data_IF_421473553555
#
_entry.id   IF_421473553555
#
_cell.length_a   1.000
_cell.length_b   1.000
_cell.length_c   1.000
_cell.angle_alpha   90.00
_cell.angle_beta   90.00
_cell.angle_gamma   90.00
#
_symmetry.space_group_name_H-M   'P 1'
#
loop_
_entity.id
_entity.type
_entity.pdbx_description
1 polymer ?
#
# COMPACT_ATOMS: atom_id res chain seq x y z
N UNK A 1 -2.48 23.13 18.88
CA UNK A 1 -1.82 21.71 19.47
C UNK A 1 -2.79 20.61 19.10
N UNK A 2 -2.25 19.40 18.36
CA UNK A 2 -3.40 18.70 17.85
C UNK A 2 -3.79 17.77 19.60
N UNK A 3 -4.85 17.52 19.92
CA UNK A 3 -5.57 17.10 20.96
C UNK A 3 -5.18 15.58 20.74
N UNK A 4 -4.86 15.13 22.15
CA UNK A 4 -5.13 13.92 22.16
C UNK A 4 -5.55 12.84 21.36
N UNK A 5 -7.18 13.33 21.28
CA UNK A 5 -8.00 12.31 20.56
C UNK A 5 -7.66 12.43 18.88
N UNK A 6 -7.28 13.19 18.64
CA UNK A 6 -7.06 13.52 16.65
C UNK A 6 -5.72 12.73 16.75
N UNK A 7 -4.85 12.86 17.99
CA UNK A 7 -3.59 11.93 17.49
C UNK A 7 -4.00 10.75 17.60
N UNK A 8 -4.71 9.85 18.54
CA UNK A 8 -5.35 8.85 18.60
C UNK A 8 -6.06 8.01 17.42
N UNK A 9 -6.76 9.14 17.10
CA UNK A 9 -7.80 9.18 15.72
C UNK A 9 -6.75 8.38 14.76
N UNK A 10 -5.89 9.76 14.02
CA UNK A 10 -4.91 9.37 13.11
C UNK A 10 -3.69 7.86 12.84
N UNK A 11 -3.45 7.77 13.92
CA UNK A 11 -3.10 6.18 14.18
C UNK A 11 -3.81 4.92 14.08
N UNK A 12 -4.57 4.99 14.67
CA UNK A 12 -6.00 4.24 14.68
C UNK A 12 -6.35 4.18 13.70
N UNK A 13 -6.98 5.36 12.53
CA UNK A 13 -7.39 5.00 11.37
C UNK A 13 -6.03 4.40 10.19
N UNK A 14 -5.16 5.06 10.21
CA UNK A 14 -4.11 4.52 9.77
C UNK A 14 -3.78 3.25 10.09
N UNK A 15 -3.51 2.51 11.03
CA UNK A 15 -3.19 1.03 11.61
C UNK A 15 -4.59 0.46 10.75
N UNK A 16 -5.83 0.58 11.15
CA UNK A 16 -6.97 -0.02 10.46
C UNK A 16 -7.13 -0.34 9.12
N UNK A 17 -6.86 1.05 8.74
CA UNK A 17 -6.65 0.48 6.95
C UNK A 17 -5.70 0.31 6.70
N UNK A 18 -4.47 0.02 7.10
CA UNK A 18 -2.84 -1.05 6.87
C UNK A 18 -3.66 -2.45 6.65
N UNK A 19 -4.50 -2.50 7.88
CA UNK A 19 -4.93 -4.18 8.77
C UNK A 19 -6.01 -4.59 7.75
N UNK A 20 -7.10 -3.48 7.57
CA UNK A 20 -7.75 -3.99 5.91
C UNK A 20 -7.12 -3.82 4.89
N UNK A 21 -6.06 -3.58 4.17
CA UNK A 21 -5.54 -3.98 3.17
C UNK A 21 -5.19 -5.59 3.36
N UNK A 22 -4.52 -5.20 4.28
CA UNK A 22 -3.45 -6.72 5.30
C UNK A 22 -4.64 -7.78 5.00
N UNK A 23 -5.93 -7.93 5.28
CA UNK A 23 -6.68 -8.64 5.25
C UNK A 23 -6.84 -9.62 4.47
N UNK A 24 -6.89 -8.52 3.15
CA UNK A 24 -7.66 -9.30 1.89
C UNK A 24 -6.12 -9.85 1.47
N UNK A 25 -5.13 -9.04 1.47
CA UNK A 25 -3.84 -10.35 1.50
C UNK A 25 -3.39 -11.38 1.98
N UNK A 26 -4.06 -11.23 3.42
CA UNK A 26 -3.39 -12.84 3.99
C UNK A 26 -4.71 -13.64 3.99
N UNK A 27 -5.96 -13.47 3.16
CA UNK A 27 -6.99 -14.44 3.34
C UNK A 27 -6.87 -14.94 1.74
N UNK A 28 -5.98 -14.31 1.19
CA UNK A 28 -5.49 -14.58 -0.53
C UNK A 28 -4.20 -15.62 0.02
N UNK A 29 -3.71 -15.93 0.73
CA UNK A 29 -2.62 -16.90 0.74
C UNK A 29 -1.13 -15.70 1.10
N UNK A 30 -1.08 -14.83 0.43
CA UNK A 30 0.40 -13.72 0.39
C UNK A 30 1.14 -13.43 1.49
N UNK A 31 2.45 -13.61 1.48
CA UNK A 31 3.29 -13.31 2.15
C UNK A 31 3.02 -12.29 3.11
N UNK A 32 2.27 -11.65 3.17
CA UNK A 32 2.88 -9.68 3.42
C UNK A 32 0.85 -9.90 3.72
N UNK A 33 0.61 -9.84 5.45
CA UNK A 33 -0.64 -10.01 6.13
C UNK A 33 -0.74 -8.66 6.51
N UNK A 34 -1.67 -8.96 7.49
CA UNK A 34 -2.78 -7.47 8.40
C UNK A 34 -1.31 -6.96 9.36
N UNK A 35 -0.28 -7.96 9.54
CA UNK A 35 0.68 -7.44 10.65
C UNK A 35 1.37 -6.22 9.90
N UNK A 36 1.73 -6.72 9.12
CA UNK A 36 3.05 -6.01 8.36
C UNK A 36 2.42 -4.63 7.39
N UNK A 37 1.57 -5.10 6.71
CA UNK A 37 0.60 -3.91 6.44
C UNK A 37 0.02 -2.84 7.36
N UNK A 38 -0.54 -3.49 8.62
CA UNK A 38 -0.57 -2.24 9.25
C UNK A 38 0.29 -1.55 10.25
N UNK A 39 1.36 -2.03 10.22
CA UNK A 39 2.93 -1.76 10.54
C UNK A 39 3.35 -0.39 9.56
N UNK A 40 3.26 -0.91 8.37
CA UNK A 40 3.47 0.11 7.24
C UNK A 40 2.57 1.39 7.45
N UNK A 41 1.22 1.30 7.43
CA UNK A 41 0.42 2.43 7.88
C UNK A 41 1.07 3.13 9.08
N UNK A 42 1.04 2.52 9.87
CA UNK A 42 1.08 3.47 11.23
C UNK A 42 2.42 3.79 10.85
N UNK A 43 3.72 3.51 10.97
CA UNK A 43 4.97 3.87 10.43
C UNK A 43 5.07 5.05 9.50
N UNK A 44 4.49 5.12 8.34
CA UNK A 44 4.06 6.36 7.91
C UNK A 44 3.70 7.08 8.54
N UNK A 45 2.12 7.17 8.99
CA UNK A 45 1.56 8.14 9.78
C UNK A 45 2.08 9.10 11.11
N UNK A 46 3.03 7.70 11.40
CA UNK A 46 4.11 8.61 12.87
C UNK A 46 5.19 9.57 11.99
N UNK A 47 5.82 8.78 10.93
CA UNK A 47 6.68 9.63 10.55
C UNK A 47 5.78 10.98 10.14
N UNK A 48 4.93 10.90 8.85
CA UNK A 48 3.78 12.61 8.60
C UNK A 48 3.76 13.20 10.02
N UNK A 49 3.05 12.42 10.73
CA UNK A 49 2.70 13.37 12.13
C UNK A 49 3.73 14.22 13.13
N UNK A 50 5.35 13.53 13.32
CA UNK A 50 6.26 13.71 13.68
C UNK A 50 6.94 14.90 12.75
N UNK A 51 6.70 15.14 11.95
CA UNK A 51 7.23 16.22 10.68
C UNK A 51 6.81 17.39 10.80
N UNK A 52 5.38 17.09 10.83
CA UNK A 52 3.85 17.95 11.09
C UNK A 52 3.73 18.95 12.45
N UNK A 53 4.14 18.23 13.61
CA UNK A 53 4.56 18.45 14.52
C UNK A 53 5.70 19.26 14.99
N UNK A 54 7.09 19.05 14.78
CA UNK A 54 8.25 19.90 14.78
C UNK A 54 8.16 20.99 13.34
N UNK A 55 7.58 20.97 12.40
CA UNK A 55 7.22 22.15 11.62
C UNK A 55 6.09 22.25 11.06
N UNK A 56 5.16 23.15 11.55
CA UNK A 56 3.70 23.65 11.32
C UNK A 56 3.58 24.04 9.99
N UNK A 57 2.51 23.48 9.12
CA UNK A 57 2.32 23.61 7.47
C UNK A 57 2.01 25.12 7.30
N UNK A 58 2.19 26.39 7.96
CA UNK A 58 1.38 27.35 8.03
C UNK A 58 3.17 28.33 7.04
N UNK A 59 4.03 27.45 7.45
CA UNK A 59 5.46 27.80 6.80
C UNK A 59 5.98 27.31 5.50
N UNK A 60 6.60 28.40 4.70
CA UNK A 60 7.11 27.46 3.25
C UNK A 60 8.22 26.40 3.88
N UNK A 61 8.61 27.01 5.08
CA UNK A 61 9.76 25.44 5.80
C UNK A 61 8.85 24.19 5.99
N UNK A 62 7.91 24.40 7.21
CA UNK A 62 6.70 23.25 7.54
C UNK A 62 6.51 22.81 6.02
N UNK A 63 5.81 23.27 4.84
CA UNK A 63 5.54 22.18 4.11
C UNK A 63 6.67 21.45 3.24
N UNK A 64 8.16 22.01 2.91
CA UNK A 64 8.77 21.57 2.83
C UNK A 64 9.93 20.28 3.77
N UNK A 65 9.39 20.54 5.52
CA UNK A 65 9.87 19.51 6.12
C UNK A 65 8.82 18.33 5.40
N UNK A 66 7.97 18.23 5.65
CA UNK A 66 6.78 17.51 5.41
C UNK A 66 6.84 16.47 3.92
N UNK A 67 7.62 17.84 2.75
CA UNK A 67 8.02 17.03 1.68
C UNK A 67 8.86 15.99 1.40
N UNK A 68 9.93 16.55 2.29
CA UNK A 68 11.03 15.63 2.72
C UNK A 68 10.76 14.55 3.98
N UNK A 69 10.03 14.50 4.69
CA UNK A 69 9.28 13.49 5.07
C UNK A 69 8.99 12.09 4.68
N UNK A 70 8.00 12.94 3.87
CA UNK A 70 7.07 11.88 2.50
C UNK A 70 8.04 11.44 1.84
N UNK A 71 9.23 11.84 1.05
CA UNK A 71 10.02 11.45 0.24
C UNK A 71 11.15 10.35 0.83
N UNK A 72 11.53 10.71 2.27
CA UNK A 72 11.78 9.65 2.88
C UNK A 72 11.57 8.48 3.12
N UNK A 73 10.17 8.36 3.68
CA UNK A 73 8.51 7.22 3.72
C UNK A 73 8.98 6.71 2.68
N UNK A 74 9.07 6.88 1.49
CA UNK A 74 8.51 6.52 -0.43
C UNK A 74 10.03 5.93 -0.15
N UNK A 75 11.10 6.36 -0.33
CA UNK A 75 12.52 6.32 -0.09
C UNK A 75 12.48 4.76 1.05
N UNK A 76 12.46 4.75 1.61
CA UNK A 76 12.57 3.27 2.58
C UNK A 76 11.48 2.28 2.08
N UNK A 77 10.35 2.64 2.04
CA UNK A 77 9.58 1.59 1.32
C UNK A 77 9.80 1.00 -0.10
N UNK A 78 10.51 1.80 -0.94
CA UNK A 78 10.96 0.99 -1.66
C UNK A 78 11.96 -0.23 -1.61
N UNK A 79 12.59 -0.11 -0.43
CA UNK A 79 13.89 -0.92 0.13
C UNK A 79 13.01 -2.09 0.60
N UNK A 80 11.96 -1.93 1.33
CA UNK A 80 10.98 -3.20 1.44
C UNK A 80 10.12 -3.68 0.14
N UNK A 81 9.71 -3.17 -0.55
CA UNK A 81 8.75 -3.37 -1.48
C UNK A 81 10.23 -4.15 -2.28
N UNK A 82 11.44 -4.07 -2.66
CA UNK A 82 12.56 -4.06 -3.13
C UNK A 82 12.72 -6.18 -2.67
N UNK A 83 12.73 -6.22 -1.32
CA UNK A 83 13.03 -7.02 -0.85
C UNK A 83 11.99 -8.57 -0.64
N UNK A 84 11.04 -7.84 -0.90
CA UNK A 84 9.62 -9.10 -1.38
C UNK A 84 9.49 -9.34 -2.89
N UNK A 85 10.28 -9.00 -3.91
CA UNK A 85 10.20 -8.89 -5.00
C UNK A 85 11.16 -10.44 -5.15
N UNK A 86 11.43 -11.39 -6.18
CA UNK A 86 11.99 -12.68 -6.08
C UNK A 86 12.19 -12.94 -7.49
N UNK A 87 13.32 -13.10 -7.90
CA UNK A 87 13.48 -14.01 -9.45
C UNK A 87 13.72 -14.96 -9.36
N UNK A 88 13.18 -16.53 -9.92
CA UNK A 88 13.31 -17.63 -9.87
C UNK A 88 13.61 -17.82 -11.19
N UNK A 89 15.22 -18.57 -11.15
CA UNK A 89 16.10 -18.75 -12.00
C UNK A 89 15.27 -20.18 -12.84
N UNK A 90 14.67 -21.44 -12.05
CA UNK A 90 14.82 -22.10 -12.68
C UNK A 90 13.66 -22.30 -13.36
N UNK A 91 12.32 -21.17 -12.96
CA UNK A 91 11.17 -21.03 -13.87
C UNK A 91 11.28 -19.80 -14.79
N UNK A 92 12.47 -19.08 -14.66
CA UNK A 92 12.56 -17.79 -15.09
C UNK A 92 11.43 -16.57 -14.73
N UNK A 93 10.63 -16.96 -13.89
CA UNK A 93 9.44 -15.82 -13.20
C UNK A 93 9.72 -14.72 -12.27
N UNK A 94 8.85 -14.07 -12.04
CA UNK A 94 9.16 -12.90 -10.89
C UNK A 94 7.75 -12.79 -9.94
N UNK A 95 7.90 -13.07 -8.54
CA UNK A 95 6.84 -13.30 -7.56
C UNK A 95 7.03 -12.08 -6.95
N UNK A 96 6.04 -11.61 -6.49
CA UNK A 96 5.66 -10.53 -5.20
C UNK A 96 5.94 -8.96 -5.31
N UNK A 97 5.43 -9.06 -7.01
CA UNK A 97 5.05 -7.27 -7.99
C UNK A 97 3.75 -6.65 -7.04
N UNK A 98 2.69 -7.42 -7.02
CA UNK A 98 1.79 -7.10 -6.51
C UNK A 98 1.62 -6.87 -5.07
N UNK A 99 2.58 -7.85 -4.05
CA UNK A 99 3.24 -7.47 -2.64
C UNK A 99 3.55 -6.21 -2.50
N UNK A 100 4.34 -6.04 -3.25
CA UNK A 100 5.80 -4.91 -3.36
C UNK A 100 4.62 -3.16 -3.53
N UNK A 101 3.65 -3.40 -4.50
CA UNK A 101 2.67 -2.52 -4.58
C UNK A 101 1.88 -2.24 -3.49
N UNK A 102 1.51 -3.36 -2.81
CA UNK A 102 0.67 -3.32 -1.89
C UNK A 102 1.33 -2.66 -0.83
N UNK A 103 2.52 -2.83 -0.10
CA UNK A 103 3.17 -2.23 0.64
C UNK A 103 3.40 -0.81 0.31
N UNK A 104 3.52 -0.31 -0.61
CA UNK A 104 3.70 1.12 -1.49
C UNK A 104 2.32 1.96 -1.02
N UNK A 105 1.26 1.21 -1.57
CA UNK A 105 -0.46 2.24 -1.71
C UNK A 105 -0.68 2.33 -0.57
N UNK A 106 -0.55 1.33 0.63
CA UNK A 106 -0.52 1.10 2.00
C UNK A 106 0.24 2.43 3.06
N UNK A 107 1.72 2.09 2.38
CA UNK A 107 2.14 3.70 2.97
C UNK A 107 1.58 5.06 2.79
N UNK A 108 1.25 5.12 1.33
CA UNK A 108 0.46 6.29 1.27
C UNK A 108 -1.00 6.20 1.49
N UNK A 109 -1.58 5.26 2.25
CA UNK A 109 -2.83 5.75 3.14
C UNK A 109 -2.37 6.02 4.68
N UNK A 110 -0.90 5.36 4.55
CA UNK A 110 -0.59 5.96 6.09
C UNK A 110 0.05 7.46 5.88
N UNK A 111 0.00 7.80 5.35
CA UNK A 111 1.08 8.91 5.51
C UNK A 111 -0.42 10.23 4.89
N UNK A 112 -1.33 9.84 4.68
CA UNK A 112 -2.58 10.46 4.06
C UNK A 112 -3.66 10.46 5.39
N UNK A 113 -3.52 9.82 6.22
CA UNK A 113 -3.80 9.29 7.33
C UNK A 113 -3.22 10.29 8.43
N UNK A 114 -2.03 10.18 8.31
CA UNK A 114 -1.19 11.18 9.53
C UNK A 114 -1.13 12.61 9.20
N UNK A 115 -1.50 13.05 7.50
CA UNK A 115 -1.83 14.17 7.64
C UNK A 115 -3.53 14.76 7.77
N UNK A 116 -3.72 13.81 8.43
CA UNK A 116 -5.89 14.18 8.78
C UNK A 116 -6.26 14.37 7.33
N UNK A 117 -5.90 13.94 6.66
CA UNK A 117 -6.43 14.26 5.35
C UNK A 117 -7.65 12.78 4.37
N UNK A 118 -8.68 12.77 5.64
CA UNK A 118 -9.81 11.91 5.78
C UNK A 118 -10.30 11.08 4.17
N UNK A 119 -10.79 12.31 3.54
CA UNK A 119 -11.30 12.14 2.43
C UNK A 119 -10.56 11.79 1.13
N UNK A 120 -9.15 11.83 1.35
CA UNK A 120 -8.07 11.24 0.36
C UNK A 120 -7.77 9.73 1.16
N UNK A 121 -7.68 9.42 2.25
CA UNK A 121 -7.72 7.95 2.87
C UNK A 121 -8.62 7.28 2.39
N UNK A 122 -9.83 7.80 2.68
CA UNK A 122 -11.44 6.72 2.28
C UNK A 122 -11.42 6.50 0.81
N UNK A 123 -11.35 7.53 0.29
CA UNK A 123 -11.74 7.18 -1.50
C UNK A 123 -10.65 6.22 -1.34
N UNK A 124 -8.48 6.30 -1.60
CA UNK A 124 -7.58 5.51 -1.43
C UNK A 124 -8.13 4.23 -1.06
N UNK A 125 -8.51 3.92 0.22
CA UNK A 125 -8.77 2.52 0.68
C UNK A 125 -9.89 2.04 -0.04
N UNK A 126 -10.76 2.57 -0.35
CA UNK A 126 -11.58 1.90 -1.46
C UNK A 126 -11.59 1.88 -2.47
N UNK A 127 -10.89 2.49 -2.96
CA UNK A 127 -9.78 1.76 -4.67
C UNK A 127 -8.95 0.74 -4.38
N UNK A 128 -8.51 1.28 -3.12
CA UNK A 128 -7.57 -0.60 -3.50
C UNK A 128 -8.55 -1.68 -3.25
N UNK A 129 -9.21 -1.87 -2.51
CA UNK A 129 -10.05 -2.54 -2.17
C UNK A 129 -11.29 -3.10 -3.23
N UNK A 130 -11.67 -2.29 -4.31
CA UNK A 130 -11.98 -2.49 -5.50
C UNK A 130 -11.04 -3.14 -6.52
N UNK A 131 -10.12 -2.39 -6.60
CA UNK A 131 -9.18 -3.32 -7.50
C UNK A 131 -8.41 -4.90 -7.32
N UNK A 132 -8.50 -5.18 -5.33
CA UNK A 132 -8.42 -6.12 -5.49
C UNK A 132 -9.35 -6.89 -5.49
N UNK A 133 -10.56 -6.63 -5.32
CA UNK A 133 -12.33 -7.56 -6.03
C UNK A 133 -12.04 -7.66 -7.20
N UNK A 134 -11.76 -6.69 -7.80
CA UNK A 134 -12.35 -6.61 -9.31
C UNK A 134 -11.49 -7.11 -10.28
N UNK A 135 -9.78 -6.88 -9.83
CA UNK A 135 -8.77 -7.35 -10.78
C UNK A 135 -8.57 -8.69 -11.43
N UNK A 136 -8.66 -9.34 -10.68
CA UNK A 136 -8.90 -10.87 -10.94
C UNK A 136 -9.91 -10.98 -12.00
N UNK A 137 -11.43 -10.95 -12.00
CA UNK A 137 -12.55 -11.10 -12.76
C UNK A 137 -11.65 -9.77 -13.66
N UNK A 138 -11.74 -9.05 -13.71
CA UNK A 138 -11.48 -8.08 -14.82
C UNK A 138 -10.50 -8.69 -15.95
N UNK A 139 -9.33 -9.10 -15.08
CA UNK A 139 -8.16 -9.36 -15.78
C UNK A 139 -8.99 -10.54 -16.70
N UNK A 140 -9.18 -11.92 -15.91
CA UNK A 140 -9.84 -13.17 -16.77
C UNK A 140 -11.25 -12.44 -17.92
N UNK A 141 -11.94 -10.95 -17.56
CA UNK A 141 -12.58 -11.34 -18.85
C UNK A 141 -11.85 -10.72 -19.92
N UNK A 142 -10.92 -9.74 -19.84
CA UNK A 142 -10.36 -9.04 -20.68
C UNK A 142 -9.65 -10.04 -21.67
N UNK A 143 -8.62 -11.14 -20.88
CA UNK A 143 -8.22 -12.15 -21.39
C UNK A 143 -8.97 -12.93 -22.24
N UNK A 144 -10.29 -13.33 -21.39
CA UNK A 144 -11.27 -14.08 -22.90
C UNK A 144 -11.68 -13.52 -23.42
N UNK A 145 -11.76 -11.80 -23.65
CA UNK A 145 -12.54 -11.00 -24.70
C UNK A 145 -11.51 -10.27 -25.70
N UNK A 146 -10.19 -9.83 -25.14
CA UNK A 146 -9.66 -9.38 -26.65
C UNK A 146 -8.15 -9.92 -26.57
N UNK A 147 -7.34 -10.46 -25.51
CA UNK A 147 -6.24 -11.22 -25.36
C UNK A 147 -6.58 -12.76 -25.75
N UNK A 148 -6.70 -12.92 -27.20
CA UNK A 148 -6.52 -14.67 -27.85
C UNK A 148 -5.18 -14.87 -27.33
N UNK A 149 -4.52 -15.34 -26.10
CA UNK A 149 -3.18 -15.66 -26.01
C UNK A 149 -3.36 -16.90 -25.67
N UNK A 150 -2.58 -17.89 -26.32
CA UNK A 150 -2.33 -19.37 -26.27
C UNK A 150 -2.37 -19.99 -25.16
N UNK A 151 -3.07 -21.59 -25.23
CA UNK A 151 -3.27 -22.05 -23.74
C UNK A 151 -2.06 -22.07 -23.04
N UNK A 152 -0.71 -21.98 -23.37
CA UNK A 152 0.69 -21.65 -22.66
C UNK A 152 0.68 -20.73 -22.09
N UNK A 153 0.58 -19.62 -22.22
CA UNK A 153 0.07 -18.43 -21.38
C UNK A 153 -0.96 -17.79 -20.31
N UNK A 154 -2.15 -19.11 -20.73
CA UNK A 154 -3.09 -18.79 -19.78
C UNK A 154 -2.54 -19.56 -18.75
N UNK A 155 -2.31 -20.72 -18.90
CA UNK A 155 -1.44 -22.16 -17.47
C UNK A 155 -0.33 -21.02 -17.08
N UNK A 156 0.33 -20.02 -17.68
CA UNK A 156 1.00 -18.98 -17.05
C UNK A 156 0.14 -18.16 -15.79
N UNK A 157 -0.53 -17.29 -16.14
CA UNK A 157 -1.33 -16.66 -15.54
C UNK A 157 -2.05 -17.14 -14.78
N UNK A 158 -2.41 -18.15 -14.29
CA UNK A 158 -3.29 -18.64 -13.06
C UNK A 158 -2.50 -19.55 -11.75
N UNK A 159 -0.66 -19.89 -12.42
CA UNK A 159 -0.20 -19.90 -11.56
C UNK A 159 0.76 -18.84 -10.99
N UNK A 160 0.13 -17.58 -11.51
CA UNK A 160 1.11 -16.21 -10.87
C UNK A 160 0.21 -15.63 -9.91
N UNK A 161 -0.95 -15.84 -9.41
CA UNK A 161 -1.96 -15.65 -8.90
C UNK A 161 -1.91 -16.24 -7.32
N UNK A 162 -1.08 -17.66 -7.36
CA UNK A 162 -0.60 -17.87 -5.70
C UNK A 162 0.58 -18.20 -5.04
#
# INVERSE_FOLDING_TARGET
MLDYWDITARLAIALLFGCIVGLERNLRGKPTGMKTLGLVALGAALVTMASMQFAPLDSEYGRDALSRAVQGVITGIGFLGAGVIVFHAETSKIKGLTTAASIWVTAGIGIVCGMGAWRVAGIGLILVMLLFLLGHPLERMLHKRWLGKSENERADIDLHDE
#
